data_IF_590965896844
#
_entry.id   IF_590965896844
#
_cell.length_a   1.000
_cell.length_b   1.000
_cell.length_c   1.000
_cell.angle_alpha   90.00
_cell.angle_beta   90.00
_cell.angle_gamma   90.00
#
_symmetry.space_group_name_H-M   'P 1'
#
loop_
_entity.id
_entity.type
_entity.pdbx_description
1 polymer ?
#
# COMPACT_ATOMS: atom_id res chain seq x y z
N UNK A 1 -3.96 12.06 9.01
CA UNK A 1 -2.75 11.30 9.59
C UNK A 1 -1.60 11.00 8.89
N UNK A 2 -1.04 10.52 9.81
CA UNK A 2 0.40 9.95 8.38
C UNK A 2 -0.06 9.45 7.46
N UNK A 3 -1.06 8.67 7.20
CA UNK A 3 -1.38 8.53 6.01
C UNK A 3 -2.81 9.36 4.85
N UNK A 4 -2.41 10.50 5.37
CA UNK A 4 -3.82 11.49 4.89
C UNK A 4 -5.16 11.64 5.36
N UNK A 5 -5.26 10.15 6.42
CA UNK A 5 -7.06 10.20 7.27
C UNK A 5 -7.49 11.34 7.79
N UNK A 6 -8.56 11.92 7.93
CA UNK A 6 -8.99 12.52 8.26
C UNK A 6 -8.53 13.35 9.60
N UNK A 7 -8.14 14.99 9.90
CA UNK A 7 -8.08 14.91 11.06
C UNK A 7 -9.19 15.48 11.87
N UNK A 8 -9.28 15.40 13.18
CA UNK A 8 -9.78 15.70 14.55
C UNK A 8 -11.01 17.58 13.92
N UNK A 9 -10.44 18.22 13.39
CA UNK A 9 -10.33 19.31 12.75
C UNK A 9 -9.87 20.24 12.07
N UNK A 10 -10.84 21.10 11.18
CA UNK A 10 -10.22 21.69 10.11
C UNK A 10 -10.30 23.08 10.53
N UNK A 11 -8.86 24.06 10.94
CA UNK A 11 -9.18 25.70 11.03
C UNK A 11 -8.52 26.32 10.09
N UNK A 12 -9.15 27.67 10.05
CA UNK A 12 -7.36 28.30 9.49
C UNK A 12 -6.11 28.63 9.45
N UNK A 13 -5.61 29.01 9.27
CA UNK A 13 -3.86 29.10 9.56
C UNK A 13 -3.69 29.84 10.69
N UNK A 14 -2.93 28.94 12.00
CA UNK A 14 -2.60 29.66 12.83
C UNK A 14 -1.46 30.26 12.96
N UNK A 15 -0.98 31.30 13.80
CA UNK A 15 0.30 32.00 13.73
C UNK A 15 0.78 30.58 14.64
N UNK A 16 2.12 30.70 14.86
CA UNK A 16 3.17 29.70 15.36
C UNK A 16 2.76 29.51 16.71
N UNK A 17 2.67 30.73 17.37
CA UNK A 17 2.14 30.59 19.07
C UNK A 17 0.80 30.05 19.20
N UNK A 18 -0.16 30.01 18.41
CA UNK A 18 -1.56 29.69 18.02
C UNK A 18 -1.79 28.19 18.20
N UNK A 19 -0.78 27.83 17.15
CA UNK A 19 -0.26 26.74 16.96
C UNK A 19 0.15 25.42 18.02
N UNK A 20 0.95 26.44 18.75
CA UNK A 20 2.08 25.75 20.14
C UNK A 20 0.52 25.43 21.12
N UNK A 21 -0.08 26.61 21.05
CA UNK A 21 -0.93 26.72 22.34
C UNK A 21 -1.76 25.75 22.09
N UNK A 22 -2.39 25.15 20.58
CA UNK A 22 -3.50 24.55 20.39
C UNK A 22 -2.80 23.25 20.90
N UNK A 23 -1.42 22.51 20.51
CA UNK A 23 -1.16 21.54 20.91
C UNK A 23 -0.67 21.13 21.95
N UNK A 24 -0.03 21.85 23.06
CA UNK A 24 0.56 21.74 24.11
C UNK A 24 -0.38 21.64 25.00
N UNK A 25 -1.57 22.38 24.85
CA UNK A 25 -2.45 22.48 26.35
C UNK A 25 -3.60 20.88 25.78
N UNK A 26 -3.40 20.34 24.65
CA UNK A 26 -4.16 19.29 24.77
C UNK A 26 -3.56 17.95 25.47
N UNK A 27 -1.50 17.77 25.21
CA UNK A 27 -1.00 17.06 25.44
C UNK A 27 -0.75 17.63 27.41
N UNK A 28 -0.42 18.80 27.43
CA UNK A 28 -0.48 18.81 29.18
C UNK A 28 -1.83 18.47 29.96
N UNK A 29 -3.09 18.13 29.26
CA UNK A 29 -4.26 17.60 29.58
C UNK A 29 -4.46 16.04 30.71
N UNK A 30 -3.28 15.43 29.83
CA UNK A 30 -2.54 14.37 29.76
C UNK A 30 -1.25 13.78 31.09
N UNK A 31 -1.15 15.04 31.10
CA UNK A 31 0.69 14.72 32.18
C UNK A 31 0.09 14.16 33.53
N UNK A 32 0.46 13.18 33.56
CA UNK A 32 0.87 12.62 35.02
C UNK A 32 0.88 13.25 36.11
N UNK A 33 0.60 13.22 37.43
CA UNK A 33 0.77 13.73 38.60
C UNK A 33 2.15 13.48 39.04
N UNK A 34 2.66 15.06 39.47
CA UNK A 34 4.29 14.74 39.60
C UNK A 34 4.79 15.00 39.08
N UNK A 35 4.85 14.41 37.56
CA UNK A 35 5.98 14.45 36.68
C UNK A 35 6.06 16.21 36.33
N UNK A 36 7.82 16.06 35.79
CA UNK A 36 8.40 17.10 35.85
C UNK A 36 9.21 17.80 34.76
N UNK A 37 9.61 16.26 34.49
CA UNK A 37 10.73 15.78 33.18
C UNK A 37 10.04 15.95 32.08
N UNK A 38 10.25 16.09 31.07
CA UNK A 38 9.34 15.73 29.48
C UNK A 38 10.49 15.60 28.54
N UNK A 39 10.74 14.04 28.03
CA UNK A 39 11.01 14.34 26.04
C UNK A 39 10.28 15.12 25.43
N UNK A 40 10.97 15.63 24.22
CA UNK A 40 9.70 16.66 23.56
C UNK A 40 10.56 16.10 22.14
N UNK A 41 9.78 15.93 21.14
CA UNK A 41 9.69 15.80 20.20
C UNK A 41 9.14 16.63 18.80
N UNK A 42 9.28 17.11 18.05
CA UNK A 42 8.71 18.22 17.11
C UNK A 42 8.58 17.62 15.55
N UNK A 43 8.64 16.79 15.29
CA UNK A 43 8.15 15.83 14.00
C UNK A 43 7.77 16.72 13.04
N UNK A 44 8.50 17.43 11.69
CA UNK A 44 8.19 17.36 10.58
C UNK A 44 7.24 16.60 9.93
N UNK A 45 6.08 16.19 8.95
CA UNK A 45 5.67 15.65 8.34
C UNK A 45 5.94 14.96 6.94
N UNK A 46 7.24 15.68 6.25
CA UNK A 46 7.44 16.09 5.18
C UNK A 46 8.18 17.28 4.10
N UNK A 47 7.35 17.91 4.35
CA UNK A 47 7.76 19.27 3.55
C UNK A 47 8.13 20.68 4.04
N UNK A 48 7.38 20.59 5.79
CA UNK A 48 7.45 21.95 6.50
C UNK A 48 8.97 22.05 6.53
N UNK A 49 9.59 23.29 6.68
CA UNK A 49 11.11 23.56 6.70
C UNK A 49 11.89 23.87 8.02
N UNK A 50 12.58 23.60 8.54
CA UNK A 50 13.12 23.20 9.52
C UNK A 50 13.23 24.82 10.47
N UNK A 51 12.96 25.99 9.20
CA UNK A 51 12.91 27.43 9.86
C UNK A 51 11.87 27.20 10.57
N UNK A 52 10.48 26.71 9.42
CA UNK A 52 9.35 27.15 10.36
C UNK A 52 8.81 25.77 11.43
N UNK A 53 9.53 25.01 11.82
CA UNK A 53 9.80 24.12 13.38
C UNK A 53 10.34 24.77 13.89
N UNK A 54 11.43 25.40 14.09
CA UNK A 54 12.36 26.32 14.81
C UNK A 54 11.70 27.57 15.38
N UNK A 55 10.82 27.84 14.43
CA UNK A 55 9.79 29.17 15.35
C UNK A 55 8.66 28.57 15.99
N UNK A 56 8.05 27.84 15.57
CA UNK A 56 7.26 27.24 16.46
C UNK A 56 7.69 26.45 17.79
N UNK A 57 8.88 25.77 17.64
CA UNK A 57 9.63 25.18 18.86
C UNK A 57 9.82 26.30 19.82
N UNK A 58 10.09 27.68 19.69
CA UNK A 58 9.97 28.78 20.60
C UNK A 58 9.27 28.72 21.10
N UNK A 59 7.65 28.31 20.83
CA UNK A 59 6.31 29.00 21.48
C UNK A 59 6.30 27.79 22.37
N UNK A 60 6.58 26.13 21.22
CA UNK A 60 6.19 25.23 22.70
C UNK A 60 7.16 25.12 24.02
N UNK A 61 8.47 25.37 23.64
CA UNK A 61 9.66 25.30 24.87
C UNK A 61 9.29 26.50 25.92
N UNK A 62 8.65 27.64 25.34
CA UNK A 62 8.20 28.41 26.49
C UNK A 62 6.54 27.87 26.81
N UNK A 63 6.03 27.72 26.34
CA UNK A 63 4.18 26.95 26.88
C UNK A 63 5.22 26.16 28.05
N UNK A 64 5.67 25.14 27.33
CA UNK A 64 6.23 23.92 28.59
C UNK A 64 7.31 24.40 29.34
N UNK A 65 7.42 25.10 29.75
CA UNK A 65 8.54 25.88 30.61
C UNK A 65 7.40 26.63 31.96
N UNK A 66 7.00 27.58 31.21
CA UNK A 66 5.95 27.91 31.80
C UNK A 66 4.89 27.06 32.59
N UNK A 67 4.41 26.39 32.14
CA UNK A 67 4.27 25.01 32.88
C UNK A 67 4.83 24.11 34.13
N UNK A 68 5.93 24.24 33.68
CA UNK A 68 6.82 24.00 35.29
C UNK A 68 7.33 22.66 34.81
N UNK A 69 7.70 22.61 33.53
CA UNK A 69 8.01 21.54 32.78
C UNK A 69 9.55 21.48 32.87
N UNK A 70 10.57 21.06 33.00
CA UNK A 70 12.11 20.74 32.68
C UNK A 70 12.10 19.81 31.24
N UNK A 71 12.43 20.65 30.24
CA UNK A 71 12.78 19.34 29.09
C UNK A 71 14.28 19.25 28.89
N UNK A 72 14.18 18.33 28.48
CA UNK A 72 15.35 17.17 28.05
C UNK A 72 15.72 16.55 27.29
N UNK A 73 16.91 16.73 26.75
CA UNK A 73 17.03 16.75 25.17
C UNK A 73 15.89 16.78 24.06
N UNK A 74 15.30 17.64 24.25
CA UNK A 74 14.17 18.20 23.05
C UNK A 74 15.10 17.83 21.29
N UNK A 75 14.11 17.14 20.97
CA UNK A 75 14.47 16.70 18.98
C UNK A 75 13.36 17.38 18.45
N UNK A 76 13.96 18.39 17.18
CA UNK A 76 13.37 18.46 16.06
C UNK A 76 13.50 18.41 14.95
N UNK A 77 13.08 17.84 13.84
CA UNK A 77 13.05 17.55 12.29
C UNK A 77 11.96 16.39 12.03
N UNK A 78 12.70 16.16 11.00
CA UNK A 78 11.80 14.98 10.61
C UNK A 78 12.22 13.33 10.97
N UNK A 79 11.29 12.82 11.70
CA UNK A 79 11.58 11.49 11.87
C UNK A 79 11.05 10.34 11.48
N UNK A 80 9.25 11.11 11.52
CA UNK A 80 8.24 9.60 11.10
C UNK A 80 7.40 10.75 10.27
N UNK A 81 7.70 10.27 8.94
CA UNK A 81 7.05 11.86 7.88
C UNK A 81 5.76 11.17 7.25
N UNK A 82 5.15 11.50 6.47
CA UNK A 82 3.98 11.32 5.54
C UNK A 82 4.10 12.29 4.11
N UNK A 83 5.35 11.29 3.64
CA UNK A 83 5.60 11.97 2.11
C UNK A 83 6.38 13.18 2.22
N UNK A 84 5.25 14.33 1.57
CA UNK A 84 5.92 15.70 1.71
C UNK A 84 4.23 16.33 1.91
N UNK A 85 3.98 15.99 2.98
CA UNK A 85 2.83 16.76 3.83
C UNK A 85 3.53 18.04 4.51
N UNK A 86 3.03 19.11 4.60
CA UNK A 86 2.89 20.18 4.66
C UNK A 86 1.97 20.11 6.20
N UNK A 87 2.92 19.87 7.25
CA UNK A 87 2.94 19.99 8.81
C UNK A 87 3.80 19.09 9.55
N UNK A 88 3.35 19.20 11.16
CA UNK A 88 3.95 18.92 12.17
C UNK A 88 3.13 17.76 13.16
N UNK A 89 3.82 17.45 14.35
CA UNK A 89 3.25 16.47 15.52
C UNK A 89 4.10 16.78 16.14
N UNK A 90 3.34 17.16 17.72
CA UNK A 90 4.01 16.92 19.26
C UNK A 90 4.20 16.00 19.89
N UNK A 91 5.16 15.10 20.03
CA UNK A 91 4.99 14.17 21.35
C UNK A 91 5.62 14.76 22.52
N UNK A 92 5.12 14.26 23.66
CA UNK A 92 5.70 14.79 25.41
C UNK A 92 5.79 13.03 25.48
N UNK A 93 6.96 12.98 26.11
CA UNK A 93 7.10 11.33 26.87
C UNK A 93 7.77 12.09 28.34
N UNK A 94 7.16 11.95 29.10
CA UNK A 94 6.60 12.37 30.33
C UNK A 94 7.89 11.05 31.24
N UNK A 95 8.65 11.60 31.60
CA UNK A 95 10.18 11.15 31.81
C UNK A 95 10.10 10.64 33.97
N UNK A 96 10.52 9.58 33.88
CA UNK A 96 10.86 8.98 35.21
C UNK A 96 12.37 8.62 35.30
N UNK A 97 13.21 8.54 36.47
CA UNK A 97 14.50 8.03 36.14
C UNK A 97 15.00 6.92 35.05
N UNK A 98 14.33 5.81 35.16
CA UNK A 98 14.38 5.43 34.01
C UNK A 98 14.16 5.43 32.48
N UNK A 99 13.14 6.21 32.36
CA UNK A 99 12.97 6.32 31.00
C UNK A 99 13.76 7.60 30.56
N UNK A 100 14.31 8.54 31.43
CA UNK A 100 15.64 9.60 31.10
C UNK A 100 16.57 9.28 30.88
N UNK A 101 16.83 7.94 31.72
CA UNK A 101 18.23 7.23 31.47
C UNK A 101 18.15 6.54 29.91
N UNK A 102 17.05 6.28 29.30
CA UNK A 102 16.77 5.72 27.98
C UNK A 102 16.80 6.82 26.93
N UNK A 103 16.41 7.37 27.44
CA UNK A 103 15.95 8.79 26.71
C UNK A 103 17.00 9.42 26.12
N UNK A 104 18.07 9.49 27.03
CA UNK A 104 19.39 10.26 27.00
C UNK A 104 20.63 9.45 26.26
N UNK A 105 20.27 8.01 26.02
CA UNK A 105 21.07 7.19 25.88
C UNK A 105 21.56 7.54 24.43
N UNK A 106 23.01 6.75 24.67
CA UNK A 106 23.79 7.48 22.71
C UNK A 106 23.11 6.34 21.97
N UNK A 107 22.97 6.93 20.75
CA UNK A 107 22.78 6.09 19.50
C UNK A 107 23.22 6.27 18.31
N UNK A 108 23.33 5.33 17.34
CA UNK A 108 24.17 5.92 16.45
C UNK A 108 23.16 5.11 15.07
N UNK A 109 22.25 5.63 14.83
CA UNK A 109 20.94 4.94 13.46
C UNK A 109 21.42 5.77 12.40
N UNK A 110 20.55 5.48 11.21
CA UNK A 110 20.45 6.28 9.74
C UNK A 110 19.65 7.56 10.38
N UNK A 111 18.62 7.36 11.09
CA UNK A 111 17.74 8.50 11.63
C UNK A 111 17.78 9.71 12.47
N UNK A 112 18.25 8.86 13.33
CA UNK A 112 18.62 9.89 15.06
C UNK A 112 20.27 9.50 15.60
N UNK A 113 21.01 10.29 15.77
CA UNK A 113 22.60 10.12 16.24
C UNK A 113 21.87 11.26 17.43
N UNK A 114 22.33 10.56 18.62
CA UNK A 114 22.72 11.00 20.45
C UNK A 114 24.28 10.59 20.60
N UNK A 115 24.58 11.30 21.30
CA UNK A 115 25.94 11.43 22.35
C UNK A 115 27.13 10.83 21.41
N UNK A 116 28.61 10.43 22.16
CA UNK A 116 29.18 10.09 22.07
C UNK A 116 29.26 9.09 20.84
N UNK A 117 30.44 8.79 19.91
CA UNK A 117 30.39 7.99 18.61
C UNK A 117 30.66 6.65 19.41
N UNK A 118 29.42 5.86 19.13
CA UNK A 118 29.67 4.66 19.56
C UNK A 118 30.77 3.84 18.35
N UNK A 119 31.91 2.83 19.35
CA UNK A 119 33.25 2.86 17.94
C UNK A 119 32.56 1.60 17.55
N UNK A 120 32.03 1.59 16.48
CA UNK A 120 31.79 0.74 15.27
C UNK A 120 32.33 -0.16 14.72
N UNK A 121 33.24 -0.87 14.36
CA UNK A 121 33.78 -1.99 13.45
C UNK A 121 32.84 -1.84 12.37
N UNK A 122 32.51 -0.96 11.13
CA UNK A 122 32.31 -1.22 9.78
C UNK A 122 32.29 -2.64 9.52
N UNK A 123 30.90 -3.05 9.79
CA UNK A 123 30.33 -4.46 8.26
C UNK A 123 31.32 -4.33 7.49
N UNK A 124 32.02 -5.36 7.09
CA UNK A 124 32.09 -5.59 5.34
C UNK A 124 30.82 -4.96 4.72
N UNK A 125 31.11 -3.82 3.74
CA UNK A 125 30.31 -3.69 2.86
C UNK A 125 30.03 -4.99 2.20
N UNK A 126 28.87 -5.59 2.66
CA UNK A 126 28.06 -6.82 1.84
C UNK A 126 27.36 -5.64 0.95
N UNK A 127 27.61 -5.21 -0.08
CA UNK A 127 27.24 -4.80 -1.14
C UNK A 127 26.17 -6.43 -1.87
N UNK A 128 25.67 -6.53 -1.24
CA UNK A 128 24.57 -7.20 -2.01
C UNK A 128 23.22 -6.51 -2.94
N UNK A 129 23.67 -5.44 -4.26
CA UNK A 129 23.17 -4.47 -4.46
C UNK A 129 23.39 -5.59 -5.97
N UNK A 130 23.60 -6.75 -6.37
CA UNK A 130 23.34 -7.42 -7.50
C UNK A 130 21.27 -8.12 -6.72
N UNK A 131 20.84 -7.88 -6.79
CA UNK A 131 19.46 -7.77 -6.77
C UNK A 131 19.69 -9.45 -8.05
N UNK A 132 19.79 -10.42 -7.47
CA UNK A 132 20.33 -11.84 -8.02
C UNK A 132 19.10 -11.57 -8.83
N UNK A 133 20.00 -11.84 -10.67
CA UNK A 133 19.29 -12.04 -12.07
C UNK A 133 18.67 -13.17 -11.51
N UNK A 134 17.05 -12.90 -11.30
CA UNK A 134 16.37 -14.54 -11.15
C UNK A 134 16.88 -15.82 -12.21
N UNK A 135 17.32 -16.75 -11.81
CA UNK A 135 17.92 -17.92 -12.36
C UNK A 135 16.22 -18.71 -12.37
N UNK A 136 15.88 -18.69 -13.86
CA UNK A 136 14.83 -19.64 -13.93
C UNK A 136 15.19 -20.98 -14.49
N UNK A 137 14.55 -22.25 -14.37
CA UNK A 137 15.23 -23.09 -14.75
C UNK A 137 14.02 -23.47 -16.17
N UNK A 138 14.64 -23.58 -17.62
CA UNK A 138 14.63 -23.84 -18.98
C UNK A 138 12.97 -24.38 -19.07
N UNK A 139 12.29 -23.65 -19.21
CA UNK A 139 10.92 -24.31 -19.70
C UNK A 139 10.48 -24.77 -21.33
N UNK A 140 10.10 -25.79 -21.27
CA UNK A 140 9.61 -26.02 -23.15
C UNK A 140 9.52 -24.96 -23.75
N UNK A 141 9.22 -25.19 -25.78
CA UNK A 141 8.64 -24.67 -25.79
C UNK A 141 7.26 -23.97 -25.67
N UNK A 142 6.43 -24.30 -25.36
CA UNK A 142 5.19 -24.61 -24.79
C UNK A 142 5.34 -23.94 -23.58
N UNK A 143 5.86 -23.93 -22.59
CA UNK A 143 6.03 -23.24 -21.55
C UNK A 143 6.40 -21.55 -21.60
N UNK A 144 7.66 -21.59 -22.79
CA UNK A 144 7.70 -20.16 -22.96
C UNK A 144 6.83 -19.25 -23.66
N UNK A 145 6.44 -19.81 -24.52
CA UNK A 145 5.07 -19.24 -24.93
C UNK A 145 3.59 -19.10 -24.27
N UNK A 146 3.50 -19.79 -23.33
CA UNK A 146 3.17 -19.16 -22.19
C UNK A 146 3.05 -18.31 -21.17
N UNK A 147 4.02 -18.46 -21.33
CA UNK A 147 4.93 -17.35 -20.09
C UNK A 147 5.14 -16.02 -21.12
N UNK A 148 5.35 -15.64 -22.58
CA UNK A 148 5.31 -14.64 -23.26
C UNK A 148 4.17 -14.49 -23.19
N UNK A 149 2.82 -15.45 -23.54
CA UNK A 149 1.61 -14.74 -23.71
C UNK A 149 1.55 -14.12 -22.28
N UNK A 150 1.74 -14.70 -20.92
CA UNK A 150 1.17 -13.65 -20.25
C UNK A 150 1.89 -12.30 -19.33
N UNK A 151 2.76 -12.25 -19.97
CA UNK A 151 3.60 -10.80 -20.15
C UNK A 151 3.09 -10.20 -21.02
N UNK A 152 2.37 -10.83 -22.65
CA UNK A 152 1.90 -9.53 -23.33
C UNK A 152 0.48 -9.28 -22.46
N UNK A 153 0.08 -9.95 -21.82
CA UNK A 153 -1.28 -9.33 -20.67
C UNK A 153 -0.92 -8.81 -19.94
N UNK A 154 0.78 -8.82 -19.21
CA UNK A 154 0.41 -7.70 -18.03
C UNK A 154 0.94 -6.31 -18.75
N UNK A 155 1.79 -6.24 -19.87
CA UNK A 155 1.53 -5.30 -20.52
C UNK A 155 0.63 -4.80 -20.53
N UNK A 156 -0.68 -4.87 -21.31
CA UNK A 156 -1.73 -4.84 -21.73
C UNK A 156 -2.59 -4.05 -20.47
N UNK A 157 -2.50 -5.13 -19.11
CA UNK A 157 -2.83 -4.70 -18.02
C UNK A 157 -2.05 -3.36 -17.24
N UNK A 158 -0.72 -3.45 -17.10
CA UNK A 158 -0.04 -2.35 -16.91
C UNK A 158 -0.31 -1.17 -17.99
N UNK A 159 -0.40 -1.00 -18.76
CA UNK A 159 -0.94 0.13 -19.77
C UNK A 159 -1.68 0.70 -19.44
N UNK A 160 -3.16 0.19 -19.69
CA UNK A 160 -4.47 0.57 -18.83
C UNK A 160 -4.52 0.87 -17.35
N UNK A 161 -3.63 0.66 -16.27
CA UNK A 161 -3.89 1.05 -15.27
C UNK A 161 -3.00 2.05 -14.79
N UNK A 162 -1.93 2.17 -16.05
CA UNK A 162 -1.09 3.94 -15.69
C UNK A 162 -1.95 5.03 -16.57
N UNK A 163 -3.16 4.43 -17.65
CA UNK A 163 -3.96 5.30 -18.17
C UNK A 163 -5.06 5.43 -17.18
N UNK A 164 -5.33 4.70 -15.86
CA UNK A 164 -6.40 4.65 -15.12
C UNK A 164 -6.00 5.32 -13.87
N UNK A 165 -4.67 6.03 -13.74
CA UNK A 165 -4.33 6.41 -12.55
C UNK A 165 -4.35 7.52 -11.62
N UNK A 166 -4.76 8.77 -12.41
CA UNK A 166 -5.66 9.48 -11.83
C UNK A 166 -7.11 9.65 -11.50
N UNK A 167 -7.99 8.96 -12.91
CA UNK A 167 -9.21 8.24 -11.90
C UNK A 167 -9.49 7.78 -10.44
N UNK A 168 -8.46 6.53 -10.63
CA UNK A 168 -8.31 5.49 -9.71
C UNK A 168 -7.90 6.32 -8.06
N UNK A 169 -7.09 6.91 -8.62
CA UNK A 169 -6.66 8.22 -7.07
C UNK A 169 -8.02 8.93 -6.88
N UNK A 170 -8.61 9.48 -7.85
CA UNK A 170 -9.58 10.19 -7.46
C UNK A 170 -10.68 9.64 -6.88
N UNK A 171 -11.05 8.41 -6.87
CA UNK A 171 -11.92 7.63 -6.26
C UNK A 171 -11.82 7.30 -5.34
N UNK A 172 -10.79 6.74 -5.16
CA UNK A 172 -10.05 6.21 -3.61
C UNK A 172 -10.35 8.15 -2.46
N UNK A 173 -9.68 8.94 -3.22
CA UNK A 173 -9.41 10.26 -2.58
C UNK A 173 -11.30 10.71 -1.92
N UNK A 174 -12.06 9.81 -2.05
CA UNK A 174 -13.53 10.25 -1.11
C UNK A 174 -13.76 10.26 -0.05
N UNK A 175 -12.89 8.76 -0.03
CA UNK A 175 -12.73 8.26 1.31
C UNK A 175 -11.38 7.10 2.10
N UNK A 176 -10.55 7.38 1.33
CA UNK A 176 -9.09 6.99 1.39
C UNK A 176 -8.19 8.17 1.37
N UNK A 177 -6.68 7.84 0.68
CA UNK A 177 -5.59 8.84 0.98
C UNK A 177 -5.50 9.08 -0.56
N UNK A 178 -6.01 8.29 -1.52
CA UNK A 178 -5.99 8.83 -2.88
C UNK A 178 -4.61 8.43 -4.01
N UNK A 179 -4.03 7.08 -3.18
CA UNK A 179 -2.73 6.99 -3.35
C UNK A 179 -3.36 5.57 -4.16
N UNK A 180 -4.71 4.84 -4.41
CA UNK A 180 -4.81 3.94 -4.78
C UNK A 180 -4.04 3.87 -6.60
N UNK A 181 -4.12 4.88 -7.46
CA UNK A 181 -3.92 4.70 -8.54
C UNK A 181 -2.77 4.80 -8.82
N UNK A 182 -1.74 5.49 -7.65
CA UNK A 182 -0.26 5.47 -7.94
C UNK A 182 0.19 4.51 -8.00
N UNK A 183 -0.26 3.59 -6.43
CA UNK A 183 0.06 1.84 -6.21
C UNK A 183 -0.50 0.95 -7.24
N UNK A 184 -1.66 1.07 -7.86
CA UNK A 184 -1.36 0.30 -9.16
C UNK A 184 -0.91 0.88 -9.90
N UNK A 185 -0.44 1.53 -10.71
CA UNK A 185 0.58 1.81 -11.90
C UNK A 185 2.11 1.47 -11.21
N UNK A 186 2.53 2.24 -9.80
CA UNK A 186 3.66 1.06 -9.51
C UNK A 186 3.86 -0.17 -9.58
N UNK A 187 3.22 -1.17 -9.03
CA UNK A 187 2.67 -2.69 -9.04
C UNK A 187 2.52 -3.09 -10.38
N UNK A 188 1.89 -2.38 -10.99
CA UNK A 188 1.61 -2.80 -12.49
C UNK A 188 2.64 -2.73 -13.25
N UNK A 189 3.42 -1.64 -13.49
CA UNK A 189 4.54 -1.36 -14.28
C UNK A 189 6.18 -2.38 -13.56
N UNK A 190 6.29 -2.47 -12.35
CA UNK A 190 7.19 -3.68 -11.90
C UNK A 190 6.39 -4.97 -12.10
N UNK A 191 5.80 -5.47 -12.02
CA UNK A 191 5.58 -6.75 -12.73
C UNK A 191 5.49 -6.78 -13.92
N UNK A 192 4.83 -6.16 -15.18
CA UNK A 192 5.19 -6.05 -16.31
C UNK A 192 7.36 -6.35 -16.90
N UNK A 193 7.40 -5.49 -15.95
CA UNK A 193 9.11 -5.22 -16.08
C UNK A 193 9.36 -6.82 -15.72
N UNK A 194 9.43 -7.44 -14.47
CA UNK A 194 9.52 -8.94 -14.31
C UNK A 194 8.98 -9.72 -14.81
N UNK A 195 8.18 -9.70 -15.55
CA UNK A 195 7.82 -10.85 -16.58
C UNK A 195 8.53 -10.88 -17.54
N UNK A 196 9.02 -9.31 -18.31
CA UNK A 196 9.42 -9.05 -19.28
C UNK A 196 11.20 -10.26 -19.32
N UNK A 197 11.54 -9.18 -18.35
CA UNK A 197 13.20 -10.07 -17.50
C UNK A 197 12.94 -12.08 -17.55
N UNK A 198 11.69 -12.26 -17.27
CA UNK A 198 11.82 -13.65 -17.03
C UNK A 198 11.72 -14.23 -18.06
N UNK A 199 10.78 -14.00 -19.10
CA UNK A 199 10.49 -14.38 -20.28
C UNK A 199 11.94 -14.59 -21.12
N UNK A 200 12.69 -13.50 -21.36
CA UNK A 200 13.89 -13.24 -21.28
C UNK A 200 15.01 -14.54 -21.06
N UNK A 201 15.11 -14.71 -19.67
CA UNK A 201 15.59 -15.72 -19.16
C UNK A 201 15.00 -17.19 -19.67
N UNK A 202 13.88 -17.05 -20.26
CA UNK A 202 13.63 -18.67 -20.59
C UNK A 202 12.63 -19.05 -19.88
N UNK A 203 11.64 -18.49 -18.86
CA UNK A 203 11.01 -18.79 -17.78
C UNK A 203 9.91 -19.25 -18.13
N UNK A 204 9.04 -20.52 -18.14
CA UNK A 204 7.22 -20.62 -18.30
C UNK A 204 6.73 -19.90 -17.86
N UNK A 205 5.45 -20.39 -17.67
CA UNK A 205 4.02 -19.35 -17.39
C UNK A 205 3.97 -19.32 -16.30
N UNK A 206 4.41 -20.39 -15.15
CA UNK A 206 4.42 -20.44 -13.53
C UNK A 206 4.97 -19.07 -13.36
N UNK A 207 6.56 -19.37 -13.31
CA UNK A 207 7.50 -18.10 -13.21
C UNK A 207 7.18 -16.74 -14.01
N UNK A 208 6.82 -16.91 -15.00
CA UNK A 208 6.53 -15.67 -15.30
C UNK A 208 5.45 -14.79 -13.81
N UNK A 209 4.10 -15.34 -14.21
CA UNK A 209 3.01 -15.39 -13.42
C UNK A 209 3.69 -14.75 -11.96
N UNK A 210 4.30 -15.86 -11.24
CA UNK A 210 4.89 -15.40 -10.16
C UNK A 210 5.35 -14.45 -10.55
N UNK A 211 7.09 -14.24 -10.97
CA UNK A 211 7.99 -13.25 -10.13
C UNK A 211 6.88 -11.93 -10.59
N UNK A 212 6.16 -11.16 -11.66
CA UNK A 212 5.48 -10.50 -11.58
C UNK A 212 4.95 -10.28 -10.48
N UNK A 213 3.71 -10.60 -9.57
CA UNK A 213 3.30 -10.45 -8.42
C UNK A 213 4.26 -10.13 -7.24
N UNK A 214 5.85 -10.84 -7.46
CA UNK A 214 6.40 -10.30 -6.16
C UNK A 214 6.78 -8.88 -6.19
N UNK A 215 7.42 -8.39 -7.69
CA UNK A 215 7.33 -6.83 -7.79
C UNK A 215 6.56 -6.36 -7.82
N UNK A 216 5.41 -6.83 -8.00
CA UNK A 216 4.07 -6.11 -7.56
C UNK A 216 3.70 -5.79 -6.45
N UNK A 217 4.03 -6.55 -5.22
CA UNK A 217 4.14 -6.68 -4.02
C UNK A 217 5.22 -5.37 -3.22
N UNK A 218 6.17 -5.57 -4.03
CA UNK A 218 7.53 -5.19 -3.35
C UNK A 218 7.03 -3.53 -3.60
N UNK A 219 6.96 -2.90 -5.22
CA UNK A 219 6.57 -1.51 -5.19
C UNK A 219 5.02 -1.27 -5.17
N UNK A 220 4.32 -1.47 -5.12
CA UNK A 220 2.96 -1.17 -4.95
C UNK A 220 2.68 -0.06 -4.16
N UNK A 221 3.33 -0.90 -3.01
CA UNK A 221 3.29 -0.04 -1.45
C UNK A 221 1.59 -0.61 -1.17
N UNK A 222 1.10 -0.09 0.27
CA UNK A 222 -0.25 -0.25 0.62
C UNK A 222 -0.90 -1.96 0.79
N UNK A 223 -2.34 -1.93 1.35
CA UNK A 223 -2.47 -2.90 1.56
C UNK A 223 -3.09 -3.64 0.05
N UNK A 224 -3.49 -2.64 -0.41
CA UNK A 224 -3.79 -3.43 -2.50
C UNK A 224 -2.48 -3.69 -2.88
N UNK A 225 -1.38 -3.18 -2.72
CA UNK A 225 0.09 -3.68 -3.23
C UNK A 225 0.34 -5.16 -2.54
N UNK A 226 -0.05 -5.69 -1.46
CA UNK A 226 0.26 -7.16 -0.81
C UNK A 226 -0.94 -8.04 -1.75
N UNK A 227 -2.80 -7.14 -1.47
CA UNK A 227 -3.32 -7.97 -1.78
C UNK A 227 -3.06 -8.47 -3.72
N UNK A 228 -2.59 -7.74 -4.58
CA UNK A 228 -2.57 -7.81 -5.69
C UNK A 228 -1.60 -8.62 -5.88
N UNK A 229 -0.26 -8.66 -5.66
CA UNK A 229 0.65 -9.48 -5.19
C UNK A 229 0.50 -11.03 -4.91
N UNK A 230 -0.34 -11.64 -3.61
CA UNK A 230 -0.91 -12.14 -3.04
C UNK A 230 -1.52 -13.42 -4.18
N UNK A 231 -2.61 -12.46 -4.85
CA UNK A 231 -3.21 -12.78 -5.97
C UNK A 231 -2.71 -13.45 -7.29
N UNK A 232 -1.88 -12.91 -7.68
CA UNK A 232 -1.15 -13.61 -8.94
C UNK A 232 0.00 -14.30 -8.14
N UNK A 233 0.82 -14.28 -7.49
CA UNK A 233 1.39 -15.44 -6.52
C UNK A 233 0.35 -16.93 -6.54
N UNK A 234 -0.63 -16.73 -6.33
CA UNK A 234 -1.56 -18.02 -5.96
C UNK A 234 -2.14 -18.21 -6.84
N UNK A 235 -2.23 -17.38 -8.15
CA UNK A 235 -2.93 -18.08 -9.22
C UNK A 235 -1.55 -18.90 -10.07
N UNK A 236 -0.29 -18.72 -9.94
CA UNK A 236 0.68 -19.09 -10.39
C UNK A 236 1.24 -20.34 -10.94
N UNK A 237 0.59 -20.70 -9.00
CA UNK A 237 0.64 -21.96 -8.40
C UNK A 237 -0.02 -23.26 -9.25
N UNK A 238 -0.97 -22.91 -10.22
CA UNK A 238 -2.13 -23.33 -10.84
C UNK A 238 -1.00 -23.70 -12.09
N UNK A 239 -0.36 -23.15 -12.59
CA UNK A 239 0.29 -23.21 -14.00
C UNK A 239 1.80 -24.28 -13.72
N UNK A 240 1.94 -24.61 -14.91
CA UNK A 240 3.49 -25.35 -14.28
C UNK A 240 4.39 -24.43 -15.61
N UNK A 241 5.80 -24.48 -15.50
CA UNK A 241 6.68 -24.10 -16.57
C UNK A 241 6.80 -24.67 -17.95
N UNK A 242 6.13 -25.85 -17.59
CA UNK A 242 6.20 -26.65 -19.05
C UNK A 242 4.77 -27.34 -19.60
N UNK A 243 4.90 -27.57 -21.13
CA UNK A 243 3.64 -27.54 -21.45
C UNK A 243 2.40 -26.44 -21.55
N UNK A 244 1.53 -26.29 -22.79
CA UNK A 244 0.42 -25.50 -22.68
C UNK A 244 -0.45 -25.24 -21.11
N UNK A 245 -0.79 -23.63 -21.19
CA UNK A 245 -1.55 -23.44 -19.83
C UNK A 245 -2.77 -24.18 -20.45
N UNK A 246 -3.67 -25.36 -19.76
CA UNK A 246 -5.31 -25.50 -19.47
C UNK A 246 -6.08 -24.23 -18.80
N UNK A 247 -6.97 -24.50 -19.49
CA UNK A 247 -7.83 -23.52 -19.51
C UNK A 247 -8.83 -23.86 -18.10
N UNK A 248 -8.76 -25.21 -17.56
CA UNK A 248 -9.00 -25.38 -16.64
C UNK A 248 -7.84 -24.59 -15.31
N UNK A 249 -6.88 -24.44 -15.72
CA UNK A 249 -5.90 -23.76 -15.00
C UNK A 249 -5.92 -22.99 -14.40
N UNK A 250 -6.60 -22.21 -15.63
CA UNK A 250 -7.03 -20.50 -15.71
C UNK A 250 -8.15 -20.51 -14.22
N UNK A 251 -9.13 -20.95 -14.70
CA UNK A 251 -10.64 -20.98 -13.78
C UNK A 251 -9.69 -21.73 -12.17
N UNK A 252 -9.24 -22.63 -11.87
CA UNK A 252 -8.61 -23.07 -10.98
C UNK A 252 -8.18 -21.89 -10.19
N UNK A 253 -6.99 -21.53 -10.68
CA UNK A 253 -6.49 -20.17 -10.15
C UNK A 253 -6.90 -19.16 -9.89
N UNK A 254 -7.85 -18.34 -10.55
CA UNK A 254 -8.87 -17.51 -10.40
C UNK A 254 -9.48 -17.84 -8.73
N UNK A 255 -9.80 -18.74 -8.34
CA UNK A 255 -10.81 -19.87 -7.81
C UNK A 255 -9.50 -19.30 -6.11
N UNK A 256 -7.83 -20.04 -6.49
CA UNK A 256 -6.87 -20.24 -5.71
C UNK A 256 -7.07 -18.78 -5.58
N UNK A 257 -6.74 -17.70 -5.98
CA UNK A 257 -6.13 -16.34 -5.73
C UNK A 257 -7.49 -15.48 -4.80
N UNK A 258 -8.44 -15.91 -5.42
CA UNK A 258 -10.09 -15.34 -4.79
C UNK A 258 -9.20 -16.21 -3.18
N UNK A 259 -9.66 -17.61 -3.19
CA UNK A 259 -9.60 -17.43 -1.40
C UNK A 259 -8.25 -17.58 -0.39
N UNK A 260 -7.34 -17.14 -1.43
CA UNK A 260 -5.71 -16.55 -0.97
C UNK A 260 -6.46 -14.98 -0.33
N UNK A 261 -6.90 -14.54 -1.23
CA UNK A 261 -7.20 -12.93 -0.73
C UNK A 261 -8.05 -12.75 0.61
N UNK A 262 -8.81 -13.85 0.23
CA UNK A 262 -10.10 -13.40 1.67
C UNK A 262 -9.68 -13.90 2.56
N UNK A 263 -8.90 -14.98 2.67
CA UNK A 263 -8.51 -15.41 4.20
C UNK A 263 -7.34 -14.75 4.48
N UNK A 264 -6.33 -14.29 3.60
CA UNK A 264 -5.58 -13.27 4.10
C UNK A 264 -6.03 -11.49 4.50
N UNK A 265 -6.86 -11.42 3.88
CA UNK A 265 -8.06 -9.86 3.99
C UNK A 265 -8.87 -10.08 4.82
N UNK A 266 -9.76 -11.33 4.83
CA UNK A 266 -10.50 -11.48 5.76
C UNK A 266 -12.19 -10.87 5.59
N UNK A 267 -11.92 -9.91 4.38
CA UNK A 267 -13.49 -9.52 3.64
C UNK A 267 -14.23 -10.60 2.96
N UNK A 268 -15.31 -10.09 2.93
CA UNK A 268 -16.76 -10.93 2.10
C UNK A 268 -17.54 -9.89 1.43
N UNK A 269 -18.20 -10.20 0.42
CA UNK A 269 -19.07 -9.61 -0.17
C UNK A 269 -20.21 -8.42 0.45
N UNK A 270 -20.25 -7.52 0.45
CA UNK A 270 -20.81 -6.49 1.15
C UNK A 270 -20.12 -5.54 2.16
N UNK A 271 -18.69 -5.51 2.04
CA UNK A 271 -17.47 -4.84 2.93
C UNK A 271 -17.24 -3.97 2.29
N UNK A 272 -17.58 -3.56 0.80
CA UNK A 272 -17.04 -2.70 0.08
C UNK A 272 -15.25 -2.74 0.01
N UNK A 273 -15.06 -3.40 -1.05
CA UNK A 273 -13.34 -3.93 -1.03
C UNK A 273 -13.12 -4.77 -2.32
N UNK A 274 -12.09 -4.63 -3.12
CA UNK A 274 -12.21 -5.64 -3.98
C UNK A 274 -13.00 -6.72 -4.30
N UNK A 275 -12.48 -7.80 -3.17
CA UNK A 275 -14.15 -9.15 -2.74
C UNK A 275 -15.18 -8.75 -3.74
N UNK A 276 -16.05 -7.47 -3.58
CA UNK A 276 -17.34 -7.28 -4.04
C UNK A 276 -16.96 -7.19 -5.72
N UNK A 277 -16.11 -7.07 -6.08
CA UNK A 277 -15.88 -7.69 -7.62
C UNK A 277 -15.40 -8.88 -7.89
N UNK A 278 -14.10 -9.33 -7.11
CA UNK A 278 -13.65 -10.68 -7.14
C UNK A 278 -14.46 -11.86 -7.30
N UNK A 279 -15.20 -12.02 -5.84
CA UNK A 279 -16.47 -12.89 -5.78
C UNK A 279 -17.11 -12.86 -6.54
N UNK A 280 -18.12 -12.27 -7.67
CA UNK A 280 -18.67 -12.47 -8.42
C UNK A 280 -17.99 -13.07 -10.11
N UNK A 281 -16.38 -12.07 -10.50
CA UNK A 281 -15.90 -12.65 -11.30
C UNK A 281 -15.83 -14.28 -11.57
N UNK A 282 -14.93 -14.64 -10.37
CA UNK A 282 -14.88 -16.14 -9.96
C UNK A 282 -16.10 -17.05 -10.09
N UNK A 283 -16.97 -16.93 -9.44
CA UNK A 283 -18.05 -17.65 -9.64
C UNK A 283 -18.99 -17.64 -10.94
N UNK A 284 -18.92 -16.43 -12.17
CA UNK A 284 -19.55 -16.84 -12.85
C UNK A 284 -18.54 -17.37 -13.87
N UNK A 285 -16.80 -17.01 -13.62
CA UNK A 285 -16.37 -17.78 -14.36
C UNK A 285 -16.47 -19.00 -14.54
N UNK A 286 -16.29 -19.79 -13.15
CA UNK A 286 -16.62 -21.06 -13.05
C UNK A 286 -17.71 -21.69 -13.37
N UNK A 287 -18.34 -20.69 -13.13
CA UNK A 287 -20.42 -21.40 -13.66
C UNK A 287 -20.66 -21.40 -15.49
N UNK A 288 -20.08 -20.19 -15.80
CA UNK A 288 -19.86 -20.37 -17.33
C UNK A 288 -19.29 -21.25 -17.90
N UNK A 289 -17.63 -21.49 -17.10
CA UNK A 289 -17.08 -22.87 -18.00
C UNK A 289 -17.52 -24.23 -17.92
N UNK A 290 -17.78 -24.41 -16.25
CA UNK A 290 -18.54 -25.24 -16.08
C UNK A 290 -19.69 -25.96 -17.21
N UNK A 291 -20.67 -24.76 -17.64
CA UNK A 291 -21.37 -25.06 -18.49
C UNK A 291 -21.09 -24.91 -20.36
N UNK A 292 -19.92 -25.41 -20.40
CA UNK A 292 -18.79 -25.58 -21.47
C UNK A 292 -18.72 -24.26 -22.28
N UNK A 293 -19.04 -23.27 -21.81
CA UNK A 293 -18.74 -21.65 -22.51
C UNK A 293 -16.87 -22.02 -22.57
N UNK A 294 -16.57 -21.24 -24.09
CA UNK A 294 -15.46 -21.11 -24.13
C UNK A 294 -14.31 -19.92 -23.47
N UNK A 295 -13.84 -20.39 -22.72
CA UNK A 295 -12.61 -19.60 -21.63
C UNK A 295 -12.97 -17.99 -22.24
N UNK A 296 -12.72 -17.75 -22.91
CA UNK A 296 -12.59 -16.28 -23.61
C UNK A 296 -14.26 -15.77 -23.74
N UNK A 297 -15.37 -16.42 -23.54
CA UNK A 297 -16.05 -15.70 -23.44
C UNK A 297 -17.06 -15.89 -22.20
N UNK A 298 -16.51 -16.91 -21.47
CA UNK A 298 -17.22 -16.77 -20.32
C UNK A 298 -16.07 -16.13 -19.31
N UNK A 299 -14.77 -15.88 -19.61
CA UNK A 299 -14.08 -14.67 -19.11
C UNK A 299 -15.02 -13.48 -19.50
N UNK A 300 -14.87 -12.69 -20.66
CA UNK A 300 -15.93 -11.42 -20.79
C UNK A 300 -17.29 -11.68 -20.24
N UNK A 301 -17.86 -12.17 -19.83
CA UNK A 301 -18.95 -12.59 -19.13
C UNK A 301 -18.88 -12.30 -17.45
N UNK A 302 -17.95 -12.74 -17.05
CA UNK A 302 -17.44 -12.71 -15.82
C UNK A 302 -16.64 -11.18 -15.48
N UNK A 303 -15.66 -10.89 -16.72
CA UNK A 303 -15.51 -9.44 -16.28
C UNK A 303 -16.53 -8.21 -16.34
N UNK A 304 -17.82 -8.79 -17.27
CA UNK A 304 -18.54 -7.22 -17.44
C UNK A 304 -19.87 -7.67 -15.67
N UNK A 305 -19.87 -9.10 -15.33
CA UNK A 305 -20.47 -8.80 -14.22
C UNK A 305 -19.63 -8.13 -12.98
N UNK A 306 -18.10 -8.56 -13.08
CA UNK A 306 -16.76 -8.07 -12.01
C UNK A 306 -17.15 -5.92 -12.35
N UNK A 307 -17.63 -5.61 -13.24
CA UNK A 307 -17.95 -4.37 -13.85
C UNK A 307 -19.12 -3.97 -13.02
N UNK A 308 -20.11 -4.54 -12.71
CA UNK A 308 -21.72 -4.50 -12.36
C UNK A 308 -21.29 -4.26 -11.31
N UNK A 309 -20.58 -5.35 -10.64
CA UNK A 309 -20.47 -5.56 -9.16
C UNK A 309 -19.53 -4.40 -8.26
N UNK A 310 -18.49 -4.26 -8.54
CA UNK A 310 -17.80 -3.03 -8.27
C UNK A 310 -18.63 -1.92 -8.58
N UNK A 311 -19.32 -1.63 -9.40
CA UNK A 311 -20.07 -0.32 -9.45
C UNK A 311 -20.75 0.03 -8.45
N UNK A 312 -22.06 -1.23 -8.29
CA UNK A 312 -22.79 -1.35 -7.04
C UNK A 312 -21.64 -2.06 -5.79
N UNK A 313 -20.83 -1.61 -5.17
CA UNK A 313 -20.54 -0.95 -4.33
C UNK A 313 -20.73 0.87 -3.74
N UNK A 314 -20.91 1.22 -4.62
CA UNK A 314 -21.24 2.68 -4.39
C UNK A 314 -22.34 3.24 -3.38
N UNK A 315 -23.07 2.46 -3.17
CA UNK A 315 -24.44 2.41 -1.88
C UNK A 315 -23.56 1.84 -0.63
N UNK A 316 -22.94 0.90 -0.88
CA UNK A 316 -22.30 0.43 0.80
C UNK A 316 -21.75 0.85 1.21
N UNK A 317 -21.90 1.10 2.81
CA UNK A 317 -20.81 1.57 3.90
C UNK A 317 -19.25 0.74 3.93
N UNK A 318 -18.12 1.00 3.96
CA UNK A 318 -17.00 0.39 3.76
C UNK A 318 -17.00 -0.31 5.50
N UNK A 319 -16.93 -1.28 5.50
CA UNK A 319 -16.62 -2.42 6.75
C UNK A 319 -14.90 -2.42 7.37
N UNK A 320 -13.57 -2.35 5.86
CA UNK A 320 -12.86 -2.82 6.30
C UNK A 320 -11.53 -1.37 5.32
N UNK A 321 -10.59 -2.21 5.77
CA UNK A 321 -9.70 -0.78 4.74
C UNK A 321 -9.69 0.57 5.19
N UNK A 322 -8.29 1.04 4.78
CA UNK A 322 -8.50 2.95 4.79
C UNK A 322 -10.41 3.65 4.73
N UNK A 323 -10.91 3.27 3.88
CA UNK A 323 -12.16 3.74 3.87
C UNK A 323 -13.10 3.67 5.39
N UNK A 324 -12.78 2.63 6.39
CA UNK A 324 -14.10 2.28 6.99
C UNK A 324 -14.26 3.94 8.17
N UNK A 325 -13.51 4.20 8.97
CA UNK A 325 -13.44 5.62 9.61
C UNK A 325 -14.08 6.79 8.64
N UNK A 326 -14.36 6.59 7.58
CA UNK A 326 -15.25 7.57 6.51
C UNK A 326 -15.90 7.24 5.91
N UNK A 327 -16.58 6.41 6.76
CA UNK A 327 -18.00 5.78 5.78
C UNK A 327 -19.12 6.70 5.36
N UNK A 328 -19.33 7.46 5.69
CA UNK A 328 -20.73 8.29 5.64
C UNK A 328 -20.06 9.48 4.28
N UNK A 329 -18.34 9.67 3.90
CA UNK A 329 -17.96 9.79 2.67
C UNK A 329 -17.94 9.39 1.76
N UNK A 330 -18.19 7.55 1.94
CA UNK A 330 -17.99 6.69 1.16
C UNK A 330 -18.90 6.33 0.40
N UNK A 331 -20.35 6.65 0.80
CA UNK A 331 -21.04 6.09 0.42
C UNK A 331 -21.99 7.12 -1.07
N UNK A 332 -22.34 6.76 -1.80
CA UNK A 332 -22.41 7.06 -3.61
C UNK A 332 -21.59 7.08 -3.67
N UNK A 333 -19.93 6.52 -3.68
CA UNK A 333 -18.76 6.42 -4.27
C UNK A 333 -18.75 4.94 -4.39
N UNK A 334 -18.10 4.14 -5.60
CA UNK A 334 -17.82 2.71 -5.74
C UNK A 334 -16.37 2.76 -5.34
N UNK A 335 -15.75 1.84 -4.80
CA UNK A 335 -14.73 0.86 -3.98
C UNK A 335 -13.62 0.79 -5.43
N UNK A 336 -12.06 1.64 -4.95
CA UNK A 336 -10.97 1.96 -5.83
C UNK A 336 -10.59 0.99 -5.99
N UNK A 337 -10.55 0.02 -5.53
CA UNK A 337 -9.98 -1.63 -5.74
C UNK A 337 -10.82 -2.73 -6.37
N UNK A 338 -12.71 -2.57 -6.12
CA UNK A 338 -13.35 -3.34 -7.15
C UNK A 338 -13.76 -2.88 -8.22
N UNK A 339 -12.81 -1.17 -8.81
CA UNK A 339 -13.14 -0.60 -10.15
C UNK A 339 -11.85 -1.40 -10.48
N UNK A 340 -10.55 -1.58 -10.12
CA UNK A 340 -9.06 -1.73 -10.23
C UNK A 340 -9.01 -3.26 -10.77
N UNK A 341 -9.94 -3.96 -9.97
CA UNK A 341 -9.79 -5.53 -10.53
C UNK A 341 -10.90 -5.83 -11.78
N UNK A 342 -12.02 -4.87 -12.35
CA UNK A 342 -13.06 -5.20 -12.59
C UNK A 342 -12.24 -4.46 -14.04
N UNK A 343 -11.22 -3.27 -13.95
CA UNK A 343 -10.46 -2.74 -15.26
C UNK A 343 -9.97 -3.81 -15.52
N UNK A 344 -8.97 -4.40 -14.96
CA UNK A 344 -7.94 -5.34 -15.04
C UNK A 344 -8.55 -6.53 -15.81
N UNK A 345 -9.65 -7.49 -15.28
CA UNK A 345 -10.41 -8.60 -15.91
C UNK A 345 -11.15 -8.09 -17.17
N UNK A 346 -11.63 -6.63 -17.48
CA UNK A 346 -11.64 -6.44 -18.74
C UNK A 346 -10.85 -6.07 -19.80
N UNK A 347 -10.05 -6.21 -19.43
CA UNK A 347 -8.91 -5.99 -20.61
C UNK A 347 -8.22 -6.96 -20.61
N UNK A 348 -7.49 -7.91 -19.71
CA UNK A 348 -7.40 -9.84 -20.32
C UNK A 348 -8.64 -9.99 -20.80
N UNK A 349 -9.85 -10.02 -20.81
CA UNK A 349 -10.95 -10.71 -21.74
C UNK A 349 -10.57 -10.25 -23.03
N UNK A 350 -10.38 -9.01 -23.51
CA UNK A 350 -10.04 -8.78 -24.61
C UNK A 350 -8.68 -9.24 -25.55
N UNK A 351 -7.70 -9.42 -24.62
CA UNK A 351 -6.69 -10.45 -24.84
C UNK A 351 -6.56 -12.02 -25.53
N UNK A 352 -8.26 -12.46 -24.30
CA UNK A 352 -7.81 -13.77 -24.48
C UNK A 352 -8.98 -13.81 -26.51
N UNK A 353 -9.53 -13.07 -26.68
CA UNK A 353 -10.05 -13.38 -27.86
C UNK A 353 -9.33 -13.26 -29.27
N UNK A 354 -7.72 -13.13 -29.25
CA UNK A 354 -7.16 -13.19 -30.13
C UNK A 354 -6.00 -13.87 -29.79
#
# INVERSE_FOLDING_TARGET
GIHGEPGIKEEAILPASGLASLLVEKLLAERPEGTRRVGVILNGLGATKYEELFVLWTAIASLLEKSGLDIVAPEAGEFVTSLDMQGCSLTLLWLDEELERYWTAACDTPVLRRGAAIAVEPADDIIANEDATPVFAQADEAGRAGGACIQAILQAVGDALVEAEEELGRIDAFAGDGDHGQGMRRGSTAAREAADQAVKAGAGSASVLAVAGDAWADRAGGTSGALWGLLLRSWSTEFSDNGNIDDGAVVRGGRRALDAVTTLGRAKPGDKTLVDAFVPFVETLENEFAAGVPLADAWNKAADIAKAAAEATAPLAPKLGRARPLADKSIGHPDAGAISLALVAKVIGRKLKG
#
